data_IF_104424731300
#
_entry.id   IF_104424731300
#
_cell.length_a   1.000
_cell.length_b   1.000
_cell.length_c   1.000
_cell.angle_alpha   90.00
_cell.angle_beta   90.00
_cell.angle_gamma   90.00
#
_symmetry.space_group_name_H-M   'P 1'
#
loop_
_entity.id
_entity.type
_entity.pdbx_description
1 polymer ?
#
# COMPACT_ATOMS: atom_id res chain seq x y z
N UNK A 1 -4.44 18.45 1.58
CA UNK A 1 -5.19 16.87 2.05
C UNK A 1 -6.14 16.43 0.76
N UNK A 2 -6.04 15.30 0.41
CA UNK A 2 -7.16 14.68 -0.38
C UNK A 2 -7.69 13.26 0.47
N UNK A 3 -8.82 13.02 0.13
CA UNK A 3 -10.15 12.28 0.59
C UNK A 3 -10.45 11.46 -0.62
N UNK A 4 -10.24 10.34 -1.02
CA UNK A 4 -10.57 9.25 -1.98
C UNK A 4 -11.66 8.15 -1.21
N UNK A 5 -12.44 7.71 -1.66
CA UNK A 5 -13.22 6.23 -1.65
C UNK A 5 -11.85 5.08 -2.64
N UNK A 6 -11.22 4.36 -2.10
CA UNK A 6 -10.41 2.94 -2.97
C UNK A 6 -11.09 2.19 -3.04
N UNK A 7 -11.38 1.84 -3.76
CA UNK A 7 -11.89 0.15 -4.53
C UNK A 7 -10.44 -0.20 -5.55
N UNK A 8 -10.13 -1.75 -4.75
CA UNK A 8 -9.50 -2.31 -5.44
C UNK A 8 -9.74 -3.74 -5.30
N UNK A 9 -9.16 -4.55 -6.20
CA UNK A 9 -8.78 -6.22 -6.13
C UNK A 9 -7.74 -6.42 -6.49
N UNK A 10 -6.89 -7.62 -5.77
CA UNK A 10 -5.45 -7.70 -5.20
C UNK A 10 -5.54 -9.23 -5.59
N UNK A 11 -4.38 -9.42 -5.91
CA UNK A 11 -3.84 -11.04 -5.99
C UNK A 11 -2.66 -11.19 -5.83
N UNK A 12 -1.84 -12.09 -5.15
CA UNK A 12 -0.32 -12.38 -4.87
C UNK A 12 -0.16 -13.13 -6.03
N UNK A 13 1.25 -12.61 -6.69
CA UNK A 13 1.45 -13.66 -7.74
C UNK A 13 3.06 -14.63 -7.52
N UNK A 14 3.35 -15.28 -7.80
CA UNK A 14 4.89 -15.57 -7.97
C UNK A 14 5.64 -14.90 -9.21
N UNK A 15 6.81 -15.15 -9.27
CA UNK A 15 7.80 -14.19 -10.01
C UNK A 15 7.08 -14.60 -11.45
N UNK A 16 6.94 -16.04 -12.31
CA UNK A 16 6.74 -16.39 -13.38
C UNK A 16 5.55 -15.53 -13.41
N UNK A 17 4.44 -15.34 -13.00
CA UNK A 17 3.31 -14.50 -13.41
C UNK A 17 3.03 -13.33 -12.87
N UNK A 18 3.97 -12.88 -12.08
CA UNK A 18 4.61 -11.72 -12.69
C UNK A 18 5.00 -10.88 -14.08
N UNK A 19 6.34 -11.53 -14.40
CA UNK A 19 6.91 -11.24 -15.63
C UNK A 19 6.03 -11.82 -17.04
N UNK A 20 4.90 -12.68 -16.88
CA UNK A 20 4.21 -12.74 -17.56
C UNK A 20 3.36 -11.42 -17.82
N UNK A 21 2.51 -11.10 -16.89
CA UNK A 21 1.69 -10.21 -17.13
C UNK A 21 2.74 -9.03 -17.16
N UNK A 22 3.51 -9.18 -16.86
CA UNK A 22 4.74 -7.34 -16.84
C UNK A 22 5.11 -7.51 -18.45
N UNK A 23 5.22 -8.08 -19.29
CA UNK A 23 5.79 -8.47 -21.06
C UNK A 23 4.42 -8.14 -21.48
N UNK A 24 3.80 -8.91 -20.86
CA UNK A 24 2.24 -8.76 -22.04
C UNK A 24 1.24 -7.80 -21.82
N UNK A 25 1.62 -6.78 -21.01
CA UNK A 25 1.23 -5.25 -21.12
C UNK A 25 1.93 -4.08 -21.23
N UNK A 26 3.40 -4.55 -20.98
CA UNK A 26 4.43 -3.73 -21.98
C UNK A 26 5.02 -3.05 -20.87
N UNK A 27 5.02 -3.50 -19.61
CA UNK A 27 5.14 -2.90 -18.55
C UNK A 27 6.85 -2.43 -18.65
N UNK A 28 7.95 -2.66 -19.25
CA UNK A 28 9.38 -2.75 -19.26
C UNK A 28 9.09 -1.09 -19.87
N UNK A 29 7.78 -0.54 -20.93
CA UNK A 29 8.71 0.97 -21.18
C UNK A 29 7.76 1.46 -20.29
N UNK A 30 7.00 1.28 -19.14
CA UNK A 30 6.80 2.52 -18.10
C UNK A 30 7.73 2.79 -16.64
N UNK A 31 8.16 3.42 -16.73
CA UNK A 31 8.98 4.27 -15.38
C UNK A 31 8.39 3.74 -14.22
N UNK A 32 9.38 3.23 -13.43
CA UNK A 32 9.22 2.52 -12.22
C UNK A 32 9.32 3.53 -11.09
N UNK A 33 7.79 3.40 -10.20
CA UNK A 33 8.21 4.30 -8.94
C UNK A 33 8.62 3.44 -7.89
N UNK A 34 9.59 3.76 -7.50
CA UNK A 34 10.68 3.54 -6.35
C UNK A 34 9.71 4.16 -5.02
N UNK A 35 9.33 3.12 -3.75
CA UNK A 35 9.07 3.82 -2.98
C UNK A 35 8.93 2.93 -1.64
N UNK A 36 9.65 3.91 -0.70
CA UNK A 36 9.40 3.64 0.71
C UNK A 36 8.94 3.44 1.39
N UNK A 37 8.58 2.80 2.34
CA UNK A 37 7.31 2.43 2.88
C UNK A 37 7.64 2.61 4.31
N UNK A 38 7.26 3.40 5.28
CA UNK A 38 6.93 3.26 6.91
C UNK A 38 5.68 3.26 7.23
N UNK A 39 5.65 2.01 8.04
CA UNK A 39 4.04 1.88 8.88
C UNK A 39 4.07 2.26 10.22
N UNK A 40 3.18 2.90 10.72
CA UNK A 40 3.21 3.30 12.04
C UNK A 40 1.65 2.97 12.72
N UNK A 41 2.58 2.48 14.22
CA UNK A 41 0.87 2.01 15.15
C UNK A 41 1.64 2.94 16.40
N UNK A 42 1.14 2.30 17.59
CA UNK A 42 1.24 2.44 18.97
C UNK A 42 2.03 1.38 19.30
N UNK A 43 2.67 1.45 20.62
CA UNK A 43 3.35 0.53 21.24
C UNK A 43 2.29 -0.50 21.42
N UNK A 44 1.13 -0.19 21.68
CA UNK A 44 -0.37 -1.15 21.97
C UNK A 44 -0.97 -1.89 21.00
N UNK A 45 -0.67 -1.23 19.55
CA UNK A 45 -1.30 -1.61 18.09
C UNK A 45 -2.83 -1.42 18.29
N UNK A 46 -2.93 0.01 18.87
CA UNK A 46 -4.09 0.78 18.67
C UNK A 46 -4.63 1.03 17.17
N UNK A 47 -3.58 1.72 16.45
CA UNK A 47 -4.81 1.39 14.67
C UNK A 47 -5.14 0.36 14.39
N UNK A 48 -3.96 -0.69 14.38
CA UNK A 48 -4.48 -2.24 14.19
C UNK A 48 -5.50 -2.81 14.56
N UNK A 49 -5.93 -2.71 16.29
CA UNK A 49 -6.99 -2.80 16.74
C UNK A 49 -8.22 -2.41 15.96
N UNK A 50 -8.30 -1.19 15.20
CA UNK A 50 -9.36 -0.54 14.55
C UNK A 50 -9.17 -0.85 13.39
N UNK A 51 -8.69 -1.62 12.93
CA UNK A 51 -7.70 -1.88 11.43
C UNK A 51 -7.56 -0.68 10.24
N UNK A 52 -7.18 0.41 10.95
CA UNK A 52 -6.65 1.66 10.31
C UNK A 52 -5.28 1.58 9.98
N UNK A 53 -5.04 1.25 8.75
CA UNK A 53 -3.69 2.16 8.54
C UNK A 53 -3.22 2.90 8.40
N UNK A 54 -1.79 3.35 8.60
CA UNK A 54 -0.99 4.60 8.68
C UNK A 54 0.58 4.30 7.98
N UNK A 55 0.73 4.85 7.06
CA UNK A 55 1.59 4.60 6.23
C UNK A 55 1.98 6.16 5.71
N UNK A 56 3.94 6.03 6.32
CA UNK A 56 4.36 7.45 5.21
C UNK A 56 5.00 6.69 4.15
N UNK A 57 4.65 7.09 2.29
CA UNK A 57 5.74 6.95 1.49
C UNK A 57 6.23 7.88 1.04
N UNK A 58 7.58 7.47 0.70
CA UNK A 58 8.83 8.44 0.38
C UNK A 58 8.94 7.55 -0.78
N UNK A 59 9.12 9.13 -1.37
CA UNK A 59 9.67 8.84 -3.35
C UNK A 59 10.67 9.39 -3.82
N UNK A 60 11.05 9.38 -4.91
CA UNK A 60 12.03 10.93 -5.34
C UNK A 60 11.27 12.16 -5.52
N UNK A 61 9.73 12.04 -5.96
CA UNK A 61 9.29 13.02 -5.91
C UNK A 61 8.06 13.30 -4.98
N UNK A 62 7.84 12.88 -4.21
CA UNK A 62 7.07 12.96 -3.27
C UNK A 62 7.43 12.17 -2.06
N UNK A 63 6.61 12.81 -0.38
CA UNK A 63 6.47 12.25 0.79
C UNK A 63 5.02 12.07 1.26
N UNK A 64 4.17 11.04 1.82
CA UNK A 64 2.70 11.34 1.77
C UNK A 64 2.95 10.49 3.13
N UNK A 65 1.86 11.11 3.74
CA UNK A 65 1.08 10.57 5.39
C UNK A 65 -0.27 10.11 4.60
N UNK A 66 -0.71 8.66 4.73
CA UNK A 66 -1.48 7.98 4.46
C UNK A 66 -2.13 7.18 5.73
N UNK A 67 -3.53 7.40 5.48
CA UNK A 67 -4.64 6.55 6.66
C UNK A 67 -4.90 6.40 5.63
N UNK A 68 -5.51 4.66 6.19
CA UNK A 68 -6.44 3.73 5.38
C UNK A 68 -7.50 3.63 6.33
N UNK A 69 -8.71 3.19 6.32
CA UNK A 69 -9.54 2.96 7.03
C UNK A 69 -11.13 2.13 6.72
N UNK A 70 -11.18 1.17 7.00
CA UNK A 70 -12.12 0.47 6.29
C UNK A 70 -13.52 1.45 6.19
N UNK A 71 -14.29 1.04 5.00
CA UNK A 71 -15.59 1.62 5.28
C UNK A 71 -16.34 0.35 4.69
N UNK A 72 -16.44 -0.58 3.69
CA UNK A 72 -17.03 -1.75 3.47
C UNK A 72 -16.56 -2.56 2.23
N UNK A 73 -16.43 -3.71 3.10
CA UNK A 73 -15.80 -5.12 2.04
C UNK A 73 -14.59 -4.73 0.95
N UNK A 74 -14.41 -4.41 -0.18
CA UNK A 74 -13.27 -3.91 -0.86
C UNK A 74 -12.96 -2.18 -0.69
N UNK A 75 -13.77 -1.82 0.13
CA UNK A 75 -13.71 0.02 -0.03
C UNK A 75 -12.87 0.18 1.03
N UNK A 76 -12.47 1.23 1.24
CA UNK A 76 -11.39 2.18 1.94
C UNK A 76 -11.14 3.46 1.95
N UNK A 77 -11.86 4.57 2.76
CA UNK A 77 -11.08 6.01 2.87
C UNK A 77 -10.05 5.87 3.42
N UNK A 78 -9.22 6.93 1.82
CA UNK A 78 -7.99 6.71 2.25
C UNK A 78 -7.70 8.25 2.43
N UNK A 79 -7.04 9.04 3.44
CA UNK A 79 -7.29 10.17 3.45
C UNK A 79 -5.14 10.65 3.36
N UNK A 80 -4.77 11.41 2.85
CA UNK A 80 -3.30 11.63 2.26
C UNK A 80 -3.16 12.66 2.79
N UNK A 81 -2.07 13.55 3.19
CA UNK A 81 -1.40 14.57 3.07
C UNK A 81 -0.18 14.60 3.16
N UNK A 82 0.34 15.73 2.43
CA UNK A 82 1.85 15.99 1.91
C UNK A 82 2.80 16.37 3.29
N UNK A 83 4.08 15.92 3.13
CA UNK A 83 5.12 16.16 4.27
C UNK A 83 6.25 16.51 3.25
N UNK A 84 6.92 17.36 3.72
CA UNK A 84 8.37 17.86 3.08
C UNK A 84 9.18 16.33 3.23
N UNK A 85 10.46 17.22 2.33
CA UNK A 85 11.06 16.09 2.02
C UNK A 85 12.05 16.41 3.23
N UNK A 86 12.21 16.95 4.30
CA UNK A 86 13.04 16.68 5.56
C UNK A 86 12.04 15.88 6.33
N UNK A 87 10.61 15.99 6.42
CA UNK A 87 9.75 15.06 7.20
C UNK A 87 10.47 13.50 6.90
N UNK A 88 10.99 13.70 5.50
CA UNK A 88 10.85 12.17 5.07
C UNK A 88 12.21 11.21 5.15
N UNK A 89 13.26 12.68 5.66
CA UNK A 89 14.59 12.57 5.75
C UNK A 89 14.89 12.16 7.10
N UNK A 90 13.79 12.78 8.20
CA UNK A 90 13.75 12.87 9.62
C UNK A 90 12.81 11.60 10.20
N UNK A 91 12.05 10.49 8.73
CA UNK A 91 11.30 9.45 8.90
C UNK A 91 12.99 8.16 9.23
N UNK A 92 13.18 8.59 8.16
CA UNK A 92 14.04 7.55 7.45
C UNK A 92 15.39 7.63 9.18
N UNK A 93 15.93 8.63 9.34
CA UNK A 93 16.77 8.80 10.94
C UNK A 93 16.78 8.44 11.64
N UNK A 94 14.91 8.79 12.21
CA UNK A 94 14.67 8.91 13.31
C UNK A 94 13.38 7.88 13.54
N UNK A 95 12.55 7.32 12.86
CA UNK A 95 11.27 6.98 12.47
C UNK A 95 10.65 7.76 13.38
N UNK A 96 10.68 8.84 13.19
CA UNK A 96 9.38 10.29 14.14
C UNK A 96 8.38 10.68 13.19
N UNK A 97 7.01 10.93 13.05
CA UNK A 97 6.39 12.01 12.67
C UNK A 97 5.96 13.09 13.35
N UNK A 98 6.71 13.97 12.89
CA UNK A 98 6.49 15.43 13.73
C UNK A 98 5.26 16.38 13.43
N UNK A 99 4.39 15.96 12.06
CA UNK A 99 3.11 16.42 12.00
C UNK A 99 2.32 15.52 11.02
N UNK A 100 1.02 15.61 11.10
CA UNK A 100 -0.02 14.75 10.22
C UNK A 100 -1.37 15.42 9.78
N UNK A 101 -1.62 16.77 9.99
CA UNK A 101 -2.33 17.76 9.61
C UNK A 101 -3.57 17.57 10.35
N UNK A 102 -4.80 17.20 9.10
CA UNK A 102 -5.75 16.40 9.20
C UNK A 102 -6.01 15.01 9.85
N UNK A 103 -4.70 13.86 9.50
CA UNK A 103 -4.64 12.93 10.42
C UNK A 103 -4.33 12.71 11.26
N UNK A 104 -3.43 14.33 11.92
CA UNK A 104 -3.15 14.11 13.42
C UNK A 104 -4.49 14.82 14.45
N UNK A 105 -4.94 15.43 13.41
CA UNK A 105 -6.41 15.63 14.30
C UNK A 105 -7.48 14.40 14.81
N UNK A 106 -7.61 13.68 13.48
CA UNK A 106 -8.28 12.05 13.34
C UNK A 106 -7.74 11.28 14.51
N UNK A 107 -6.22 11.57 14.61
CA UNK A 107 -5.66 10.47 15.75
C UNK A 107 -5.98 10.82 16.90
N UNK A 108 -5.58 11.91 17.23
CA UNK A 108 -6.43 13.04 18.56
C UNK A 108 -7.09 13.25 18.95
N UNK A 109 -8.06 12.59 18.25
CA UNK A 109 -9.82 12.32 18.77
C UNK A 109 -9.98 10.74 18.80
N UNK A 110 -8.96 10.07 18.83
CA UNK A 110 -9.56 8.92 19.63
C UNK A 110 -8.01 8.83 20.26
N UNK A 111 -7.52 9.98 21.01
CA UNK A 111 -6.28 9.90 22.06
C UNK A 111 -5.16 9.02 21.69
N UNK A 112 -4.84 9.14 20.66
CA UNK A 112 -3.55 9.03 20.22
C UNK A 112 -2.97 10.32 19.10
N UNK A 113 -1.92 10.57 19.57
CA UNK A 113 -0.84 11.34 19.73
C UNK A 113 0.01 11.23 18.89
N UNK A 114 0.54 11.92 18.07
CA UNK A 114 2.19 11.36 17.08
C UNK A 114 3.36 11.27 17.43
N UNK A 115 3.75 11.25 19.25
CA UNK A 115 4.60 11.27 19.85
C UNK A 115 4.66 9.54 20.49
N UNK A 116 2.98 8.94 20.55
CA UNK A 116 2.70 7.62 20.77
C UNK A 116 3.18 6.39 19.56
N UNK A 117 3.18 7.07 18.43
CA UNK A 117 3.77 6.52 17.26
C UNK A 117 5.01 6.15 17.13
N UNK A 118 5.33 5.11 17.09
CA UNK A 118 6.28 4.17 16.11
C UNK A 118 6.28 3.43 15.02
N UNK A 119 7.42 3.13 14.49
CA UNK A 119 7.22 2.45 13.28
C UNK A 119 7.57 1.59 13.26
N UNK A 120 6.28 0.41 13.05
CA UNK A 120 6.02 -1.12 13.73
C UNK A 120 6.92 -1.58 12.19
N UNK A 121 7.28 -1.24 10.75
CA UNK A 121 7.15 -1.94 9.68
C UNK A 121 7.96 -1.27 8.66
N UNK A 122 8.83 -1.54 7.77
CA UNK A 122 9.15 -0.96 6.50
C UNK A 122 9.83 -1.94 5.53
N UNK A 123 9.58 -1.65 4.27
CA UNK A 123 9.76 -2.17 3.54
C UNK A 123 9.50 -1.45 1.44
N UNK A 124 10.45 -1.92 0.84
CA UNK A 124 10.36 -1.02 -0.59
C UNK A 124 9.23 -1.77 -1.63
N UNK A 125 8.94 -0.94 -2.48
CA UNK A 125 8.05 -1.42 -3.24
C UNK A 125 8.83 -0.91 -4.64
N UNK A 126 8.90 -1.44 -5.66
CA UNK A 126 9.10 -0.76 -7.51
C UNK A 126 7.67 -1.54 -7.95
N UNK A 127 7.15 -0.34 -8.08
CA UNK A 127 5.40 -0.25 -8.82
C UNK A 127 5.88 0.33 -9.96
N UNK A 128 4.86 -0.81 -10.83
CA UNK A 128 5.10 -0.22 -12.16
C UNK A 128 3.43 -0.33 -12.32
N UNK A 129 2.43 0.97 -13.06
CA UNK A 129 1.24 1.46 -13.19
C UNK A 129 0.73 1.69 -14.35
N UNK A 130 0.21 1.29 -15.12
CA UNK A 130 -0.38 1.78 -16.97
C UNK A 130 -2.53 1.90 -16.70
N UNK A 131 -2.58 2.32 -17.44
CA UNK A 131 -4.47 2.18 -17.57
C UNK A 131 -4.83 1.25 -18.78
N UNK A 132 -5.03 -0.06 -18.35
CA UNK A 132 -5.52 -0.93 -18.80
C UNK A 132 -7.30 -1.73 -19.04
N UNK A 133 -7.62 -0.93 -20.56
CA UNK A 133 -9.10 -0.91 -20.55
C UNK A 133 -10.20 -0.56 -19.91
N UNK A 134 -9.26 0.83 -19.53
CA UNK A 134 -10.03 2.11 -18.47
C UNK A 134 -9.95 1.32 -16.72
N UNK A 135 -9.31 0.43 -16.67
CA UNK A 135 -8.69 0.41 -14.84
C UNK A 135 -7.44 0.57 -14.70
N UNK A 136 -7.11 1.44 -13.52
CA UNK A 136 -5.90 1.70 -13.05
C UNK A 136 -4.95 -0.24 -12.78
N UNK A 137 -4.30 -0.37 -13.50
CA UNK A 137 -3.24 -2.22 -13.22
C UNK A 137 -2.03 -1.14 -12.19
N UNK A 138 -1.81 -2.60 -12.07
CA UNK A 138 -0.29 -2.05 -10.97
C UNK A 138 0.10 -3.28 -10.61
N UNK A 139 1.28 -3.70 -11.12
CA UNK A 139 1.97 -4.79 -10.35
C UNK A 139 3.46 -3.71 -9.95
N UNK A 140 3.24 -4.46 -8.69
CA UNK A 140 4.28 -4.40 -7.34
C UNK A 140 5.18 -5.59 -7.22
N UNK A 141 6.69 -5.37 -7.12
CA UNK A 141 7.67 -6.20 -6.49
C UNK A 141 7.94 -5.45 -5.01
N UNK A 142 7.67 -5.90 -4.28
CA UNK A 142 7.78 -5.80 -2.84
C UNK A 142 9.06 -6.66 -2.18
N UNK A 143 9.91 -5.40 -1.66
CA UNK A 143 11.27 -6.61 -0.93
C UNK A 143 10.99 -5.90 0.60
N UNK A 144 10.77 -6.95 1.27
CA UNK A 144 11.06 -7.03 2.79
C UNK A 144 12.11 -7.39 3.22
N UNK A 145 12.96 -7.12 4.58
CA UNK A 145 13.94 -7.81 4.85
C UNK A 145 14.61 -8.92 4.51
N UNK A 146 13.93 -9.72 4.46
CA UNK A 146 14.38 -11.25 4.27
C UNK A 146 13.87 -11.61 3.33
N UNK A 147 12.77 -11.36 3.07
CA UNK A 147 11.84 -11.58 1.48
C UNK A 147 11.26 -10.73 0.53
N UNK A 148 11.01 -11.03 -0.35
CA UNK A 148 10.26 -11.14 -1.43
C UNK A 148 9.10 -11.20 -1.97
N UNK A 149 8.12 -10.66 -2.29
CA UNK A 149 6.72 -10.75 -2.91
C UNK A 149 6.21 -10.21 -4.05
N UNK A 150 5.33 -10.61 -4.79
CA UNK A 150 4.75 -9.60 -6.13
C UNK A 150 3.16 -9.89 -5.88
N UNK A 151 3.13 -8.85 -6.70
CA UNK A 151 1.44 -8.33 -6.39
C UNK A 151 0.79 -7.96 -7.47
N UNK A 152 -0.48 -8.30 -8.04
CA UNK A 152 -1.34 -7.57 -8.71
C UNK A 152 -2.52 -6.47 -8.10
N UNK A 153 -2.47 -5.48 -8.58
CA UNK A 153 -3.06 -4.63 -7.93
C UNK A 153 -4.12 -3.99 -9.30
N UNK A 154 -5.98 -3.70 -8.77
CA UNK A 154 -6.75 -2.78 -9.59
C UNK A 154 -7.35 -2.31 -9.43
N UNK A 155 -6.95 -1.17 -9.34
CA UNK A 155 -7.69 0.08 -8.93
C UNK A 155 -9.08 0.70 -10.14
N UNK A 156 -9.86 0.94 -9.75
CA UNK A 156 -11.58 1.21 -10.64
C UNK A 156 -12.34 2.18 -9.48
N UNK A 157 -13.22 2.83 -10.47
CA UNK A 157 -14.16 3.69 -10.05
C UNK A 157 -15.27 3.19 -9.78
N UNK A 158 -15.39 1.67 -10.44
CA UNK A 158 -16.91 0.72 -10.75
C UNK A 158 -16.53 -0.77 -9.82
N UNK A 159 -17.19 -0.77 -8.60
CA UNK A 159 -17.10 -2.23 -8.70
C UNK A 159 -17.34 -3.38 -9.38
N UNK A 160 -17.74 -3.06 -10.18
CA UNK A 160 -18.12 -4.15 -10.97
C UNK A 160 -17.52 -4.69 -12.52
N UNK A 161 -17.52 -3.20 -13.06
CA UNK A 161 -16.26 -3.12 -13.72
C UNK A 161 -15.16 -3.93 -13.26
N UNK A 162 -14.52 -3.24 -12.93
CA UNK A 162 -13.18 -3.79 -11.88
C UNK A 162 -12.93 -4.86 -11.70
N UNK A 163 -13.92 -5.64 -10.96
CA UNK A 163 -14.00 -7.00 -10.67
C UNK A 163 -14.20 -7.41 -11.57
N UNK A 164 -14.99 -7.65 -12.40
CA UNK A 164 -14.92 -8.27 -14.10
C UNK A 164 -14.01 -8.25 -14.69
N UNK A 165 -13.06 -7.28 -14.85
CA UNK A 165 -11.82 -6.59 -15.34
C UNK A 165 -10.58 -8.06 -14.65
N UNK A 166 -10.40 -8.13 -13.11
CA UNK A 166 -9.68 -8.64 -12.34
C UNK A 166 -9.69 -10.57 -12.51
N UNK A 167 -11.25 -10.55 -12.49
CA UNK A 167 -11.52 -12.05 -13.00
C UNK A 167 -11.36 -12.54 -13.96
N UNK A 168 -11.61 -11.35 -15.22
CA UNK A 168 -11.17 -11.95 -16.62
C UNK A 168 -9.45 -12.14 -16.61
N UNK A 169 -8.66 -10.87 -16.13
CA UNK A 169 -7.28 -11.54 -16.24
C UNK A 169 -7.03 -12.57 -15.72
N UNK A 170 -7.24 -12.89 -14.24
CA UNK A 170 -6.59 -14.14 -13.43
C UNK A 170 -6.91 -15.40 -14.84
N UNK A 171 -8.07 -15.49 -14.85
CA UNK A 171 -8.58 -16.26 -15.83
C UNK A 171 -8.19 -16.62 -17.16
N UNK A 172 -7.46 -15.60 -17.81
CA UNK A 172 -7.00 -15.15 -19.17
C UNK A 172 -5.37 -15.93 -19.27
N UNK A 173 -4.91 -15.41 -17.90
CA UNK A 173 -4.13 -15.68 -17.24
C UNK A 173 -3.10 -17.04 -16.81
N UNK A 174 -3.97 -18.06 -16.30
CA UNK A 174 -4.21 -19.02 -15.09
C UNK A 174 -3.40 -18.72 -14.14
N UNK A 175 -4.02 -17.54 -13.75
CA UNK A 175 -3.66 -17.07 -12.10
C UNK A 175 -4.58 -17.45 -11.55
N UNK A 176 -4.06 -18.54 -10.45
CA UNK A 176 -5.44 -18.99 -9.32
C UNK A 176 -5.41 -17.84 -8.18
N UNK A 177 -6.74 -17.46 -8.35
CA UNK A 177 -7.15 -16.42 -7.04
C UNK A 177 -6.09 -16.91 -5.69
N UNK A 178 -5.42 -16.12 -5.00
CA UNK A 178 -5.14 -16.13 -3.59
C UNK A 178 -5.39 -15.11 -2.86
N UNK A 179 -5.77 -15.50 -1.72
CA UNK A 179 -6.67 -14.84 -0.50
C UNK A 179 -4.99 -13.73 -0.49
N UNK A 180 -5.22 -12.47 -0.16
CA UNK A 180 -3.79 -11.61 0.33
C UNK A 180 -4.25 -10.40 1.68
N UNK A 181 -3.22 -10.72 2.34
CA UNK A 181 -3.52 -9.93 3.64
C UNK A 181 -2.89 -8.60 3.01
N UNK A 182 -2.86 -7.39 3.65
CA UNK A 182 -2.38 -6.37 3.79
C UNK A 182 -0.51 -6.29 3.84
N UNK A 183 0.08 -5.25 2.99
CA UNK A 183 1.35 -5.86 3.00
C UNK A 183 2.40 -5.93 4.39
N UNK A 184 1.50 -4.79 5.12
CA UNK A 184 1.99 -4.77 6.31
C UNK A 184 1.81 -6.40 7.46
N UNK A 185 0.74 -6.78 6.98
CA UNK A 185 0.48 -7.72 8.02
C UNK A 185 1.22 -9.16 7.26
N UNK A 186 1.87 -9.22 6.43
CA UNK A 186 3.06 -10.48 5.60
C UNK A 186 4.09 -9.80 6.15
N UNK A 187 4.30 -8.66 6.41
CA UNK A 187 5.60 -8.33 6.83
C UNK A 187 5.95 -9.00 8.25
N UNK A 188 4.81 -8.85 9.53
CA UNK A 188 4.95 -9.39 10.49
C UNK A 188 5.05 -10.61 10.68
N UNK A 189 4.12 -11.32 9.95
CA UNK A 189 3.92 -12.71 10.36
C UNK A 189 5.13 -13.42 9.67
N UNK A 190 6.03 -12.82 9.35
CA UNK A 190 7.54 -13.62 8.42
C UNK A 190 8.45 -13.44 9.53
N UNK A 191 8.16 -12.52 10.23
CA UNK A 191 8.92 -11.83 11.57
C UNK A 191 8.88 -12.52 12.66
N UNK A 192 7.46 -13.55 12.84
CA UNK A 192 7.34 -14.00 13.90
C UNK A 192 7.83 -15.37 13.63
N UNK A 193 7.36 -15.97 12.24
CA UNK A 193 8.26 -17.39 11.98
C UNK A 193 9.62 -17.34 11.71
N UNK A 194 10.11 -16.30 12.42
CA UNK A 194 12.10 -16.38 12.38
C UNK A 194 12.58 -16.58 13.51
#
# INVERSE_FOLDING_TARGET
>A
MARNLEIEYKNLLNQIEYEKLFKHFGFEETIPLVQENFYFDTANGELAKRHIGLRVRITNSYVHLTMKQPVKDHQKLETTEKLTKSDGDSIKENGKLSHGGEIEKFLASMDILLEDLMVIGQFKTIRHQQVVKGQDMVLDHCFFANFEDYELEVETNDPKVGRSFYQNLLKQFQIPQRPIKQKIVRMHQIQADL
#
